data_IF_391934639663
#
_entry.id   IF_391934639663
#
_cell.length_a   1.000
_cell.length_b   1.000
_cell.length_c   1.000
_cell.angle_alpha   90.00
_cell.angle_beta   90.00
_cell.angle_gamma   90.00
#
_symmetry.space_group_name_H-M   'P 1'
#
loop_
_entity.id
_entity.type
_entity.pdbx_description
1 polymer ?
2 water ?
#
# COMPACT_ATOMS: atom_id res chain seq x y z
N UNK A 12 16.02 -6.96 30.42
CA UNK A 12 17.27 -6.53 29.72
C UNK A 12 16.97 -6.11 28.27
N UNK A 13 17.65 -5.07 27.79
CA UNK A 13 17.46 -4.57 26.42
C UNK A 13 18.31 -5.35 25.40
N UNK A 14 17.72 -6.38 24.82
CA UNK A 14 18.39 -7.25 23.85
C UNK A 14 18.83 -6.57 22.53
N UNK A 15 18.42 -5.32 22.32
CA UNK A 15 18.74 -4.59 21.10
C UNK A 15 20.22 -4.57 20.77
N UNK A 16 20.97 -3.77 21.52
CA UNK A 16 22.40 -3.66 21.33
C UNK A 16 23.02 -4.97 21.76
N UNK A 17 22.19 -5.91 22.19
CA UNK A 17 22.68 -7.22 22.61
C UNK A 17 23.12 -8.06 21.41
N UNK A 18 23.55 -9.28 21.70
CA UNK A 18 24.00 -10.22 20.69
C UNK A 18 22.80 -10.96 20.10
N UNK A 19 21.66 -10.88 20.78
CA UNK A 19 20.44 -11.55 20.33
C UNK A 19 20.04 -11.18 18.91
N UNK A 20 19.97 -9.87 18.63
CA UNK A 20 19.58 -9.40 17.30
C UNK A 20 20.54 -9.87 16.20
N UNK A 21 20.04 -10.65 15.25
CA UNK A 21 20.85 -11.17 14.16
C UNK A 21 20.90 -10.28 12.93
N UNK A 22 19.80 -9.61 12.62
CA UNK A 22 19.76 -8.69 11.49
C UNK A 22 18.44 -7.96 11.34
N UNK A 23 18.52 -6.77 10.77
CA UNK A 23 17.38 -5.89 10.48
C UNK A 23 17.56 -5.61 8.98
N UNK A 24 16.89 -6.41 8.17
CA UNK A 24 17.01 -6.35 6.74
C UNK A 24 15.85 -5.71 5.99
N UNK A 25 16.20 -4.87 5.02
CA UNK A 25 15.20 -4.22 4.18
C UNK A 25 15.40 -4.86 2.81
N UNK A 26 14.35 -4.94 2.00
CA UNK A 26 14.48 -5.54 0.69
C UNK A 26 15.59 -4.89 -0.13
N UNK A 27 15.47 -3.58 -0.38
CA UNK A 27 16.51 -2.85 -1.11
C UNK A 27 16.85 -1.60 -0.30
N UNK A 28 18.10 -1.13 -0.40
CA UNK A 28 18.54 0.04 0.36
C UNK A 28 18.42 1.39 -0.35
N UNK A 29 17.70 1.42 -1.46
CA UNK A 29 17.47 2.67 -2.17
C UNK A 29 15.96 2.90 -2.18
N UNK A 30 15.52 3.89 -1.39
CA UNK A 30 14.10 4.21 -1.27
C UNK A 30 13.71 5.47 -2.04
N UNK A 31 12.40 5.63 -2.23
CA UNK A 31 11.85 6.80 -2.90
C UNK A 31 10.88 7.45 -1.92
N UNK A 32 10.88 8.78 -1.90
CA UNK A 32 10.01 9.52 -1.01
C UNK A 32 8.60 8.95 -1.08
N UNK A 33 7.99 8.79 0.10
CA UNK A 33 6.64 8.26 0.20
C UNK A 33 6.56 6.75 0.08
N UNK A 34 7.69 6.11 -0.22
CA UNK A 34 7.72 4.66 -0.37
C UNK A 34 7.51 3.95 0.95
N UNK A 35 6.73 2.87 0.89
CA UNK A 35 6.47 2.07 2.06
C UNK A 35 7.17 0.76 1.82
N UNK A 36 7.95 0.31 2.80
CA UNK A 36 8.71 -0.92 2.65
C UNK A 36 8.69 -1.67 3.98
N UNK A 37 8.98 -2.97 3.91
CA UNK A 37 9.00 -3.81 5.09
C UNK A 37 10.43 -3.99 5.55
N UNK A 38 10.61 -3.94 6.87
CA UNK A 38 11.93 -4.12 7.48
C UNK A 38 11.75 -5.37 8.34
N UNK A 39 12.64 -6.35 8.15
CA UNK A 39 12.54 -7.60 8.89
C UNK A 39 13.66 -7.80 9.91
N UNK A 40 13.29 -7.89 11.18
CA UNK A 40 14.27 -8.09 12.25
C UNK A 40 14.27 -9.54 12.77
N UNK A 41 15.32 -10.29 12.48
CA UNK A 41 15.40 -11.66 12.94
C UNK A 41 16.21 -11.72 14.25
N UNK A 42 15.93 -12.69 15.11
CA UNK A 42 16.68 -12.79 16.37
C UNK A 42 16.90 -14.24 16.77
N UNK A 43 17.99 -14.48 17.49
CA UNK A 43 18.38 -15.82 17.94
C UNK A 43 18.93 -15.76 19.37
N UNK A 44 18.68 -16.83 20.12
CA UNK A 44 19.19 -16.89 21.48
C UNK A 44 20.64 -17.34 21.35
N UNK A 45 21.54 -16.48 21.83
CA UNK A 45 22.96 -16.75 21.77
C UNK A 45 23.50 -17.22 23.13
N UNK A 46 24.60 -17.96 23.09
CA UNK A 46 25.21 -18.51 24.30
C UNK A 46 25.47 -17.46 25.37
N UNK A 47 26.30 -16.47 25.04
CA UNK A 47 26.65 -15.40 25.96
C UNK A 47 25.47 -14.67 26.62
N UNK A 48 24.34 -14.58 25.92
CA UNK A 48 23.17 -13.92 26.48
C UNK A 48 21.89 -14.41 25.80
N UNK A 49 20.95 -14.87 26.62
CA UNK A 49 19.69 -15.38 26.12
C UNK A 49 18.51 -14.64 26.76
N UNK A 51 16.16 -13.29 28.29
CA UNK A 51 14.84 -13.81 27.94
C UNK A 51 13.78 -13.38 28.95
N UNK A 52 12.56 -13.88 28.73
CA UNK A 52 11.38 -13.60 29.57
C UNK A 52 11.40 -12.25 30.29
N UNK A 53 11.18 -11.17 29.55
CA UNK A 53 11.17 -9.84 30.15
C UNK A 53 12.05 -8.87 29.38
N UNK A 54 13.06 -9.44 28.72
CA UNK A 54 14.01 -8.66 27.92
C UNK A 54 13.30 -8.00 26.73
N UNK A 55 13.97 -7.07 26.07
CA UNK A 55 13.35 -6.36 24.95
C UNK A 55 14.22 -5.93 23.78
N UNK A 56 14.02 -6.55 22.61
CA UNK A 56 14.77 -6.17 21.42
C UNK A 56 14.01 -4.99 20.78
N UNK A 57 14.48 -3.78 21.09
CA UNK A 57 13.87 -2.54 20.61
C UNK A 57 14.75 -1.77 19.60
N UNK A 58 14.12 -1.33 18.50
CA UNK A 58 14.78 -0.60 17.41
C UNK A 58 14.37 0.87 17.38
N UNK A 59 15.34 1.72 17.05
CA UNK A 59 15.09 3.15 16.96
C UNK A 59 15.24 3.56 15.49
N UNK A 60 14.19 4.18 14.96
CA UNK A 60 14.11 4.58 13.55
C UNK A 60 14.65 5.96 13.20
N UNK A 61 15.22 6.10 11.99
CA UNK A 61 15.79 7.34 11.47
C UNK A 61 14.66 8.32 11.22
N UNK A 62 14.96 9.61 11.33
CA UNK A 62 13.94 10.61 11.12
C UNK A 62 13.40 10.52 9.71
N UNK A 63 14.15 9.93 8.80
CA UNK A 63 13.70 9.84 7.42
C UNK A 63 12.69 8.71 7.14
N UNK A 64 12.61 7.72 8.04
CA UNK A 64 11.69 6.58 7.84
C UNK A 64 10.68 6.39 8.98
N UNK A 65 9.49 6.91 8.80
CA UNK A 65 8.46 6.81 9.82
C UNK A 65 7.79 5.46 9.84
N UNK A 66 7.71 4.85 11.02
CA UNK A 66 7.07 3.54 11.13
C UNK A 66 5.58 3.76 11.02
N UNK A 67 4.84 2.80 10.49
CA UNK A 67 3.40 3.01 10.34
C UNK A 67 2.56 2.32 11.41
N UNK A 68 1.92 3.14 12.23
CA UNK A 68 1.06 2.67 13.32
C UNK A 68 -0.34 2.37 12.80
N UNK A 69 -1.34 2.54 13.66
CA UNK A 69 -2.74 2.33 13.29
C UNK A 69 -3.29 3.68 12.90
N UNK A 70 -4.47 3.70 12.29
CA UNK A 70 -5.11 4.93 11.88
C UNK A 70 -5.25 5.80 13.14
N UNK A 71 -5.52 5.15 14.26
CA UNK A 71 -5.70 5.84 15.53
C UNK A 71 -4.41 6.45 16.02
N UNK A 72 -3.30 6.22 15.29
CA UNK A 72 -1.98 6.72 15.68
C UNK A 72 -1.46 5.76 16.76
N UNK A 73 -2.34 4.86 17.18
CA UNK A 73 -2.02 3.87 18.19
C UNK A 73 -1.03 2.88 17.60
N UNK A 74 -0.25 2.22 18.45
CA UNK A 74 0.74 1.25 17.98
C UNK A 74 0.20 0.13 17.13
N UNK A 75 0.98 -0.25 16.13
CA UNK A 75 0.64 -1.37 15.28
C UNK A 75 1.22 -2.52 16.11
N UNK A 76 0.39 -3.50 16.46
CA UNK A 76 0.86 -4.61 17.30
C UNK A 76 0.97 -5.94 16.59
N UNK A 77 2.15 -6.54 16.64
CA UNK A 77 2.36 -7.85 16.01
C UNK A 77 2.55 -8.89 17.15
N UNK A 78 2.34 -10.18 16.83
CA UNK A 78 2.46 -11.26 17.82
C UNK A 78 3.38 -12.41 17.37
N UNK A 79 4.29 -12.81 18.26
CA UNK A 79 5.27 -13.88 18.00
C UNK A 79 4.93 -15.25 18.59
N UNK A 80 3.68 -15.69 18.45
CA UNK A 80 3.24 -17.00 18.97
C UNK A 80 3.10 -17.07 20.49
N UNK A 81 2.46 -16.08 21.08
CA UNK A 81 2.26 -16.08 22.53
C UNK A 81 3.50 -15.94 23.38
N UNK A 82 4.65 -16.12 22.76
CA UNK A 82 5.92 -16.00 23.48
C UNK A 82 6.18 -14.50 23.74
N UNK A 83 5.68 -13.65 22.85
CA UNK A 83 5.84 -12.22 22.99
C UNK A 83 5.13 -11.46 21.87
N UNK A 84 5.05 -10.14 22.01
CA UNK A 84 4.42 -9.31 20.99
C UNK A 84 5.18 -8.00 20.83
N UNK A 85 5.06 -7.41 19.64
CA UNK A 85 5.77 -6.19 19.32
C UNK A 85 4.84 -5.02 19.08
N UNK A 86 5.22 -3.84 19.58
CA UNK A 86 4.45 -2.61 19.38
C UNK A 86 5.21 -1.71 18.41
N UNK A 87 4.51 -1.11 17.44
CA UNK A 87 5.17 -0.27 16.43
C UNK A 87 4.73 1.19 16.41
N UNK A 88 5.68 2.09 16.66
CA UNK A 88 5.40 3.52 16.69
C UNK A 88 6.11 4.22 15.54
N UNK A 89 5.89 5.52 15.43
CA UNK A 89 6.52 6.31 14.39
C UNK A 89 8.02 6.52 14.70
N UNK A 90 8.33 6.71 16.00
CA UNK A 90 9.69 6.97 16.48
C UNK A 90 10.56 5.73 16.70
N UNK A 91 9.92 4.58 16.92
CA UNK A 91 10.66 3.35 17.21
C UNK A 91 9.77 2.12 17.18
N UNK A 92 10.36 0.94 17.35
CA UNK A 92 9.61 -0.32 17.39
C UNK A 92 10.09 -1.11 18.61
N UNK A 93 9.16 -1.69 19.37
CA UNK A 93 9.52 -2.42 20.58
C UNK A 93 8.96 -3.84 20.80
N UNK A 94 9.83 -4.84 20.66
CA UNK A 94 9.44 -6.21 20.87
C UNK A 94 9.78 -6.50 22.33
N UNK A 95 8.84 -7.11 23.06
CA UNK A 95 9.05 -7.44 24.47
C UNK A 95 8.74 -8.91 24.69
N UNK A 96 9.30 -9.53 25.72
CA UNK A 96 9.04 -10.94 25.98
C UNK A 96 8.58 -11.25 27.42
N UNK A 97 7.53 -10.59 27.90
CA UNK A 97 7.01 -10.78 29.26
C UNK A 97 7.30 -12.14 29.95
N UNK A 98 6.85 -13.27 29.38
CA UNK A 98 7.12 -14.58 30.00
C UNK A 98 7.01 -15.77 29.05
N UNK A 99 7.17 -16.96 29.62
CA UNK A 99 7.09 -18.23 28.89
C UNK A 99 8.26 -18.55 27.95
N UNK A 100 9.44 -18.77 28.51
CA UNK A 100 10.64 -19.08 27.72
C UNK A 100 11.20 -20.47 28.01
N UNK A 101 12.11 -20.93 27.15
CA UNK A 101 12.74 -22.26 27.31
C UNK A 101 14.09 -22.30 26.58
N UNK A 102 14.65 -23.50 26.49
CA UNK A 102 15.93 -23.74 25.82
C UNK A 102 15.70 -24.25 24.40
N UNK A 105 16.65 -23.30 22.23
CA UNK A 105 16.92 -21.88 22.13
C UNK A 105 15.93 -21.18 21.21
N UNK A 106 15.47 -20.02 21.66
CA UNK A 106 14.52 -19.23 20.89
C UNK A 106 15.07 -18.76 19.55
N UNK A 107 14.24 -18.86 18.52
CA UNK A 107 14.59 -18.39 17.18
C UNK A 107 13.34 -17.76 16.60
N UNK A 108 13.45 -16.54 16.08
CA UNK A 108 12.29 -15.89 15.50
C UNK A 108 12.61 -14.68 14.64
N UNK A 109 11.57 -13.89 14.38
CA UNK A 109 11.71 -12.68 13.57
C UNK A 109 10.42 -11.87 13.65
N UNK A 110 10.40 -10.74 12.97
CA UNK A 110 9.21 -9.91 12.95
C UNK A 110 9.42 -8.76 11.98
N UNK A 111 8.48 -8.63 11.04
CA UNK A 111 8.53 -7.58 10.03
C UNK A 111 7.55 -6.49 10.43
N UNK A 112 7.91 -5.24 10.12
CA UNK A 112 7.05 -4.10 10.37
C UNK A 112 7.19 -3.17 9.18
N UNK A 113 6.20 -2.29 8.97
CA UNK A 113 6.24 -1.40 7.83
C UNK A 113 6.55 0.03 8.18
N UNK A 114 7.26 0.69 7.27
CA UNK A 114 7.64 2.10 7.43
C UNK A 114 7.23 2.78 6.14
N UNK A 115 7.27 4.09 6.16
CA UNK A 115 6.95 4.89 4.99
C UNK A 115 8.03 5.95 4.96
N UNK A 116 8.79 5.97 3.88
CA UNK A 116 9.88 6.92 3.70
C UNK A 116 9.29 8.33 3.64
N UNK A 117 9.58 9.16 4.63
CA UNK A 117 9.03 10.51 4.62
C UNK A 117 9.24 11.16 3.27
N UNK A 118 8.17 11.80 2.79
CA UNK A 118 8.18 12.46 1.48
C UNK A 118 8.56 13.94 1.55
N UNK A 119 9.73 14.23 2.09
CA UNK A 119 10.21 15.62 2.16
C UNK A 119 10.74 15.87 0.76
N UNK A 120 10.42 17.01 0.17
CA UNK A 120 10.86 17.28 -1.19
C UNK A 120 12.30 17.73 -1.45
N UNK A 121 12.89 17.10 -2.47
CA UNK A 121 14.24 17.34 -2.96
C UNK A 121 14.34 16.54 -4.26
N UNK A 122 15.17 17.01 -5.19
CA UNK A 122 15.32 16.33 -6.47
C UNK A 122 16.56 15.43 -6.46
N UNK A 124 19.08 13.71 -3.80
CA UNK A 124 19.00 12.56 -2.89
C UNK A 124 19.41 12.90 -1.45
N UNK A 125 19.08 11.98 -0.53
CA UNK A 125 19.39 12.11 0.90
C UNK A 125 19.93 10.78 1.45
N UNK A 126 21.23 10.72 1.65
CA UNK A 126 21.89 9.52 2.15
C UNK A 126 22.01 9.49 3.65
N UNK A 127 21.63 8.37 4.25
CA UNK A 127 21.72 8.23 5.69
C UNK A 127 22.40 6.91 6.02
N UNK A 128 23.04 6.84 7.19
CA UNK A 128 23.72 5.63 7.63
C UNK A 128 23.18 5.28 9.00
N UNK A 129 22.44 4.19 9.09
CA UNK A 129 21.86 3.82 10.37
C UNK A 129 21.90 2.32 10.65
N UNK A 130 22.08 1.97 11.92
CA UNK A 130 22.15 0.57 12.37
C UNK A 130 20.86 0.26 13.15
N UNK A 131 20.02 1.29 13.26
CA UNK A 131 18.73 1.21 13.96
C UNK A 131 18.82 1.11 15.48
N UNK A 132 19.94 1.53 16.05
CA UNK A 132 20.15 1.46 17.48
C UNK A 132 20.36 0.01 17.87
N UNK A 133 21.05 -0.72 16.99
CA UNK A 133 21.32 -2.15 17.17
C UNK A 133 22.80 -2.49 17.06
N UNK A 134 23.16 -3.71 17.45
CA UNK A 134 24.54 -4.16 17.38
C UNK A 134 24.87 -4.57 15.96
N UNK A 135 23.85 -4.58 15.11
CA UNK A 135 24.02 -4.97 13.72
C UNK A 135 24.64 -3.89 12.84
N UNK A 136 25.21 -4.34 11.73
CA UNK A 136 25.86 -3.44 10.78
C UNK A 136 25.08 -2.15 10.50
N UNK A 137 25.83 -1.10 10.20
CA UNK A 137 25.27 0.20 9.88
C UNK A 137 25.01 0.18 8.37
N UNK A 138 23.79 0.48 7.96
CA UNK A 138 23.46 0.45 6.56
C UNK A 138 23.31 1.82 5.92
N UNK A 139 23.80 1.90 4.68
CA UNK A 139 23.75 3.10 3.87
C UNK A 139 22.42 3.13 3.11
N UNK A 140 21.47 3.90 3.63
CA UNK A 140 20.16 4.03 3.01
C UNK A 140 20.10 5.33 2.19
N UNK A 141 19.61 5.22 0.96
CA UNK A 141 19.54 6.36 0.08
C UNK A 141 18.10 6.60 -0.36
N UNK A 142 17.57 7.75 0.04
CA UNK A 142 16.21 8.16 -0.30
C UNK A 142 16.34 9.21 -1.42
N UNK A 143 16.09 8.77 -2.65
CA UNK A 143 16.22 9.63 -3.83
C UNK A 143 15.10 10.63 -4.10
N UNK A 144 15.36 11.60 -4.98
CA UNK A 144 14.38 12.61 -5.33
C UNK A 144 13.35 12.14 -6.37
N UNK A 145 12.51 13.05 -6.85
CA UNK A 145 11.50 12.70 -7.85
C UNK A 145 12.01 12.94 -9.27
N UNK A 155 2.97 14.28 -23.03
CA UNK A 155 1.85 13.64 -22.35
C UNK A 155 1.66 12.18 -22.77
N UNK A 156 0.81 11.96 -23.76
CA UNK A 156 0.49 10.63 -24.31
C UNK A 156 0.34 9.46 -23.32
N UNK A 157 -0.84 9.36 -22.70
CA UNK A 157 -1.18 8.30 -21.75
C UNK A 157 -1.99 7.27 -22.53
N UNK A 158 -1.98 6.00 -22.10
CA UNK A 158 -2.79 5.07 -22.88
C UNK A 158 -4.21 5.54 -22.65
N UNK A 159 -5.14 5.16 -23.52
CA UNK A 159 -6.50 5.60 -23.33
C UNK A 159 -7.02 5.23 -21.95
N UNK A 160 -6.47 4.17 -21.36
CA UNK A 160 -6.90 3.75 -20.05
C UNK A 160 -5.91 2.88 -19.29
N UNK A 161 -5.61 3.28 -18.05
CA UNK A 161 -4.74 2.51 -17.21
C UNK A 161 -5.24 2.61 -15.77
N UNK A 162 -4.80 1.66 -14.95
CA UNK A 162 -5.21 1.58 -13.55
C UNK A 162 -4.03 1.39 -12.60
N UNK A 163 -3.92 2.24 -11.58
CA UNK A 163 -2.83 2.12 -10.61
C UNK A 163 -3.36 2.09 -9.20
N UNK A 164 -2.46 1.82 -8.27
CA UNK A 164 -2.84 1.78 -6.87
C UNK A 164 -1.67 1.71 -5.92
N UNK A 165 -1.93 1.97 -4.65
CA UNK A 165 -0.92 1.91 -3.60
C UNK A 165 -1.63 1.53 -2.31
N UNK A 166 -0.99 1.77 -1.17
CA UNK A 166 -1.62 1.44 0.10
C UNK A 166 -2.06 2.70 0.84
N UNK A 167 -3.24 2.64 1.47
CA UNK A 167 -3.78 3.77 2.21
C UNK A 167 -2.90 4.13 3.38
N UNK A 168 -1.92 3.26 3.67
CA UNK A 168 -1.02 3.50 4.78
C UNK A 168 -1.51 2.81 6.06
N UNK A 169 -1.71 3.63 7.09
CA UNK A 169 -2.18 3.16 8.40
C UNK A 169 -3.70 2.89 8.40
N UNK A 170 -4.33 3.09 7.24
CA UNK A 170 -5.77 2.89 7.07
C UNK A 170 -6.05 1.41 6.91
N UNK A 171 -5.06 0.68 6.42
CA UNK A 171 -5.19 -0.75 6.17
C UNK A 171 -6.16 -0.92 5.00
N UNK A 172 -5.99 -0.03 4.01
CA UNK A 172 -6.82 -0.03 2.82
C UNK A 172 -5.92 0.03 1.61
N UNK A 173 -6.52 -0.15 0.45
CA UNK A 173 -5.80 -0.08 -0.82
C UNK A 173 -6.50 0.97 -1.67
N UNK A 174 -5.75 1.95 -2.18
CA UNK A 174 -6.31 3.00 -3.03
C UNK A 174 -6.12 2.57 -4.47
N UNK A 175 -7.19 2.67 -5.24
CA UNK A 175 -7.15 2.29 -6.65
C UNK A 175 -7.58 3.47 -7.52
N UNK A 176 -6.96 3.59 -8.68
CA UNK A 176 -7.29 4.69 -9.56
C UNK A 176 -7.53 4.19 -10.96
N UNK A 177 -8.67 4.54 -11.51
CA UNK A 177 -8.99 4.15 -12.87
C UNK A 177 -8.81 5.44 -13.65
N UNK A 178 -7.81 5.44 -14.53
CA UNK A 178 -7.49 6.61 -15.33
C UNK A 178 -8.06 6.49 -16.74
N UNK A 179 -9.19 7.17 -16.94
CA UNK A 179 -9.97 7.17 -18.17
C UNK A 179 -9.85 8.41 -19.05
N UNK A 180 -9.30 8.19 -20.26
CA UNK A 180 -9.12 9.22 -21.30
C UNK A 180 -8.36 10.50 -20.92
N UNK A 181 -7.21 10.36 -20.29
CA UNK A 181 -6.43 11.52 -19.87
C UNK A 181 -5.95 12.41 -21.03
N UNK A 182 -6.02 11.88 -22.25
CA UNK A 182 -5.64 12.61 -23.45
C UNK A 182 -6.82 13.41 -23.99
N UNK A 183 -8.01 13.15 -23.45
CA UNK A 183 -9.23 13.84 -23.87
C UNK A 183 -9.53 13.69 -25.35
N UNK A 184 -9.58 12.44 -25.82
CA UNK A 184 -9.86 12.16 -27.22
C UNK A 184 -11.36 12.15 -27.34
N UNK A 185 -11.81 12.01 -28.56
CA UNK A 185 -13.22 11.95 -28.80
C UNK A 185 -13.47 10.44 -28.65
N UNK A 186 -14.69 10.08 -28.27
CA UNK A 186 -15.09 8.69 -28.16
C UNK A 186 -16.36 8.61 -28.98
N UNK A 187 -16.53 7.50 -29.69
CA UNK A 187 -17.69 7.32 -30.55
C UNK A 187 -18.67 6.36 -29.93
N UNK A 188 -18.27 5.75 -28.82
CA UNK A 188 -19.14 4.79 -28.14
C UNK A 188 -19.07 4.99 -26.65
N UNK A 189 -19.82 4.17 -25.93
CA UNK A 189 -19.84 4.20 -24.46
C UNK A 189 -18.53 3.58 -24.06
N UNK A 190 -18.16 3.71 -22.80
CA UNK A 190 -16.92 3.09 -22.34
C UNK A 190 -17.32 2.11 -21.26
N UNK A 191 -17.05 0.85 -21.53
CA UNK A 191 -17.43 -0.21 -20.61
C UNK A 191 -16.25 -0.79 -19.88
N UNK A 192 -16.34 -0.82 -18.56
CA UNK A 192 -15.28 -1.40 -17.76
C UNK A 192 -15.88 -2.47 -16.86
N UNK A 193 -15.30 -3.66 -16.92
CA UNK A 193 -15.75 -4.76 -16.09
C UNK A 193 -14.62 -4.95 -15.08
N UNK A 194 -14.87 -4.67 -13.81
CA UNK A 194 -13.81 -4.80 -12.84
C UNK A 194 -14.06 -5.97 -11.88
N UNK A 195 -13.02 -6.78 -11.73
CA UNK A 195 -13.04 -7.94 -10.87
C UNK A 195 -11.83 -7.76 -9.95
N UNK A 196 -12.10 -7.39 -8.70
CA UNK A 196 -11.03 -7.16 -7.73
C UNK A 196 -10.37 -8.46 -7.29
N UNK A 197 -9.08 -8.37 -6.99
CA UNK A 197 -8.36 -9.55 -6.56
C UNK A 197 -8.71 -9.92 -5.14
N UNK A 198 -8.10 -10.98 -4.62
CA UNK A 198 -8.38 -11.44 -3.27
C UNK A 198 -7.78 -10.60 -2.16
N UNK A 199 -8.27 -10.82 -0.95
CA UNK A 199 -7.79 -10.12 0.23
C UNK A 199 -8.35 -8.73 0.44
N UNK A 200 -9.25 -8.30 -0.42
CA UNK A 200 -9.80 -6.95 -0.29
C UNK A 200 -11.30 -6.86 -0.09
N UNK A 201 -11.72 -5.72 0.46
CA UNK A 201 -13.14 -5.44 0.72
C UNK A 201 -13.55 -4.15 0.03
N UNK A 202 -14.24 -4.28 -1.09
CA UNK A 202 -14.65 -3.10 -1.83
C UNK A 202 -15.49 -2.13 -1.00
N UNK A 203 -15.04 -0.88 -0.91
CA UNK A 203 -15.73 0.16 -0.15
C UNK A 203 -16.69 0.88 -1.08
N UNK A 204 -17.85 0.26 -1.29
CA UNK A 204 -18.88 0.79 -2.17
C UNK A 204 -19.17 2.28 -2.14
N UNK A 205 -18.92 2.96 -1.02
CA UNK A 205 -19.24 4.38 -1.01
C UNK A 205 -18.02 5.30 -1.01
N UNK A 206 -16.89 4.79 -1.46
CA UNK A 206 -15.67 5.59 -1.49
C UNK A 206 -15.30 5.97 -2.91
N UNK A 207 -16.24 5.85 -3.84
CA UNK A 207 -15.97 6.19 -5.23
C UNK A 207 -16.11 7.69 -5.50
N UNK A 208 -15.08 8.26 -6.12
CA UNK A 208 -15.09 9.67 -6.46
C UNK A 208 -14.57 9.80 -7.89
N UNK A 209 -15.09 10.80 -8.60
CA UNK A 209 -14.75 11.04 -9.98
C UNK A 209 -14.17 12.42 -10.21
N UNK A 210 -13.00 12.45 -10.84
CA UNK A 210 -12.32 13.69 -11.18
C UNK A 210 -12.59 13.84 -12.67
N UNK A 211 -13.49 14.75 -13.03
CA UNK A 211 -13.87 14.96 -14.43
C UNK A 211 -13.33 16.25 -15.03
N UNK A 212 -12.60 16.13 -16.13
CA UNK A 212 -11.97 17.29 -16.74
C UNK A 212 -12.14 17.42 -18.25
N UNK A 213 -12.39 18.65 -18.68
CA UNK A 213 -12.54 19.01 -20.10
C UNK A 213 -12.27 20.52 -20.18
N UNK A 214 -12.49 21.13 -21.35
CA UNK A 214 -12.26 22.57 -21.51
C UNK A 214 -13.12 23.38 -20.58
N UNK A 215 -14.42 23.09 -20.64
CA UNK A 215 -15.39 23.77 -19.82
C UNK A 215 -15.05 23.77 -18.32
N UNK A 216 -14.69 22.64 -17.74
CA UNK A 216 -14.40 22.65 -16.31
C UNK A 216 -13.76 21.40 -15.75
N UNK A 217 -13.72 21.35 -14.41
CA UNK A 217 -13.18 20.23 -13.65
C UNK A 217 -14.11 19.95 -12.47
N UNK A 218 -14.68 18.75 -12.44
CA UNK A 218 -15.58 18.35 -11.39
C UNK A 218 -14.97 17.28 -10.52
N UNK A 219 -15.26 17.38 -9.23
CA UNK A 219 -14.81 16.40 -8.25
C UNK A 219 -16.20 16.09 -7.70
N UNK A 220 -16.70 14.90 -8.00
CA UNK A 220 -18.02 14.51 -7.57
C UNK A 220 -18.10 13.05 -7.11
N UNK A 221 -19.18 12.71 -6.42
CA UNK A 221 -19.38 11.35 -5.90
C UNK A 221 -19.99 10.44 -6.95
N UNK A 222 -20.05 9.15 -6.64
CA UNK A 222 -20.64 8.20 -7.57
C UNK A 222 -22.11 8.58 -7.79
N UNK A 223 -22.79 8.91 -6.69
CA UNK A 223 -24.20 9.28 -6.73
C UNK A 223 -24.45 10.44 -7.69
N UNK A 224 -23.64 11.48 -7.57
CA UNK A 224 -23.78 12.64 -8.42
C UNK A 224 -23.40 12.26 -9.85
N UNK A 225 -22.47 11.33 -9.98
CA UNK A 225 -22.00 10.88 -11.29
C UNK A 225 -23.18 10.34 -12.11
N UNK A 226 -24.01 9.54 -11.45
CA UNK A 226 -25.17 8.92 -12.09
C UNK A 226 -26.35 9.88 -12.28
N UNK A 227 -26.56 10.77 -11.31
CA UNK A 227 -27.65 11.73 -11.37
C UNK A 227 -27.37 12.84 -12.35
N UNK A 228 -26.20 12.81 -12.97
CA UNK A 228 -25.83 13.82 -13.97
C UNK A 228 -25.67 13.13 -15.31
N UNK A 229 -25.95 11.83 -15.31
CA UNK A 229 -25.88 11.07 -16.55
C UNK A 229 -24.55 10.92 -17.24
N UNK A 230 -23.47 10.72 -16.47
CA UNK A 230 -22.17 10.52 -17.08
C UNK A 230 -22.04 9.02 -17.29
N UNK A 231 -22.81 8.28 -16.50
CA UNK A 231 -22.78 6.83 -16.60
C UNK A 231 -23.39 6.16 -15.38
N UNK A 232 -23.18 4.85 -15.30
CA UNK A 232 -23.69 4.05 -14.18
C UNK A 232 -22.64 3.02 -13.83
N UNK A 233 -22.78 2.45 -12.64
CA UNK A 233 -21.87 1.44 -12.13
C UNK A 233 -22.75 0.36 -11.48
N UNK A 234 -22.47 -0.91 -11.76
CA UNK A 234 -23.24 -2.02 -11.17
C UNK A 234 -22.32 -2.84 -10.30
N UNK A 235 -22.73 -3.14 -9.08
CA UNK A 235 -21.88 -3.95 -8.22
C UNK A 235 -22.23 -5.41 -8.38
N UNK A 236 -21.64 -6.03 -9.39
CA UNK A 236 -21.85 -7.44 -9.69
C UNK A 236 -21.92 -8.22 -8.39
N UNK A 237 -20.97 -7.95 -7.49
CA UNK A 237 -20.91 -8.61 -6.20
C UNK A 237 -20.44 -7.58 -5.18
N UNK A 238 -19.66 -8.02 -4.19
CA UNK A 238 -19.14 -7.11 -3.18
C UNK A 238 -17.70 -6.70 -3.50
N UNK A 239 -17.11 -7.38 -4.48
CA UNK A 239 -15.74 -7.10 -4.91
C UNK A 239 -15.66 -7.07 -6.42
N UNK A 240 -16.79 -6.86 -7.09
CA UNK A 240 -16.85 -6.80 -8.55
C UNK A 240 -17.84 -5.75 -9.02
N UNK A 241 -17.46 -4.98 -10.03
CA UNK A 241 -18.35 -3.97 -10.56
C UNK A 241 -18.15 -3.74 -12.05
N UNK A 242 -19.14 -3.11 -12.67
CA UNK A 242 -19.11 -2.78 -14.08
C UNK A 242 -19.28 -1.27 -14.16
N UNK A 243 -18.38 -0.59 -14.85
CA UNK A 243 -18.46 0.86 -14.94
C UNK A 243 -18.66 1.34 -16.36
N UNK A 244 -19.71 2.12 -16.57
CA UNK A 244 -19.98 2.63 -17.91
C UNK A 244 -20.07 4.12 -17.94
N UNK A 245 -19.36 4.70 -18.90
CA UNK A 245 -19.35 6.15 -19.12
C UNK A 245 -20.13 6.33 -20.42
N UNK A 246 -21.14 7.18 -20.42
CA UNK A 246 -21.93 7.41 -21.63
C UNK A 246 -21.14 8.21 -22.67
N UNK A 247 -21.18 7.73 -23.91
CA UNK A 247 -20.46 8.33 -25.03
C UNK A 247 -20.48 9.85 -25.22
N UNK A 248 -21.64 10.47 -25.13
CA UNK A 248 -21.69 11.90 -25.32
C UNK A 248 -20.93 12.76 -24.34
N UNK A 249 -21.02 12.43 -23.05
CA UNK A 249 -20.30 13.22 -22.06
C UNK A 249 -18.95 12.62 -21.69
N UNK A 250 -18.43 11.79 -22.57
CA UNK A 250 -17.14 11.17 -22.36
C UNK A 250 -16.21 11.72 -23.46
N UNK A 251 -16.81 12.51 -24.35
CA UNK A 251 -16.06 13.11 -25.44
C UNK A 251 -15.17 14.23 -24.95
N UNK A 252 -13.87 14.10 -25.24
CA UNK A 252 -12.86 15.09 -24.86
C UNK A 252 -12.87 15.35 -23.36
N UNK A 253 -13.30 14.35 -22.60
CA UNK A 253 -13.38 14.48 -21.17
C UNK A 253 -12.55 13.38 -20.52
N UNK A 254 -11.75 13.73 -19.53
CA UNK A 254 -10.97 12.72 -18.87
C UNK A 254 -11.64 12.45 -17.54
N UNK A 255 -11.61 11.20 -17.10
CA UNK A 255 -12.22 10.79 -15.85
C UNK A 255 -11.21 10.00 -15.03
N UNK A 256 -10.95 10.41 -13.78
CA UNK A 256 -10.04 9.65 -12.95
C UNK A 256 -10.88 9.13 -11.80
N UNK A 257 -11.12 7.82 -11.80
CA UNK A 257 -11.93 7.23 -10.76
C UNK A 257 -11.13 6.85 -9.53
N UNK A 258 -11.49 7.43 -8.39
CA UNK A 258 -10.79 7.13 -7.15
C UNK A 258 -11.71 6.34 -6.25
N UNK A 259 -11.20 5.28 -5.65
CA UNK A 259 -11.98 4.50 -4.72
C UNK A 259 -11.00 3.66 -3.93
N UNK A 260 -11.47 3.12 -2.79
CA UNK A 260 -10.64 2.31 -1.91
C UNK A 260 -11.21 0.95 -1.51
N UNK A 261 -10.31 0.08 -1.06
CA UNK A 261 -10.66 -1.25 -0.59
C UNK A 261 -9.91 -1.44 0.71
N UNK A 262 -10.52 -2.18 1.62
CA UNK A 262 -9.93 -2.44 2.92
C UNK A 262 -9.31 -3.83 2.96
N UNK A 263 -8.13 -3.93 3.54
CA UNK A 263 -7.41 -5.19 3.64
C UNK A 263 -8.00 -6.10 4.74
N UNK A 264 -8.39 -7.32 4.39
CA UNK A 264 -8.97 -8.23 5.37
C UNK A 264 -7.90 -8.99 6.13
N UNK A 265 -8.34 -9.78 7.11
CA UNK A 265 -7.44 -10.58 7.92
C UNK A 265 -6.63 -11.46 6.97
N UNK A 266 -7.31 -12.17 6.09
CA UNK A 266 -6.65 -13.05 5.14
C UNK A 266 -5.77 -12.30 4.16
N UNK A 267 -6.06 -11.01 3.98
CA UNK A 267 -5.31 -10.21 3.04
C UNK A 267 -3.96 -9.72 3.54
N UNK A 268 -3.95 -9.09 4.71
CA UNK A 268 -2.72 -8.56 5.28
C UNK A 268 -1.52 -9.49 5.16
N UNK A 269 -1.79 -10.78 4.94
CA UNK A 269 -0.72 -11.76 4.82
C UNK A 269 -0.18 -11.93 3.40
N UNK A 270 -0.98 -11.53 2.41
CA UNK A 270 -0.60 -11.64 1.00
C UNK A 270 0.61 -10.79 0.62
N UNK A 271 1.32 -11.24 -0.41
CA UNK A 271 2.50 -10.53 -0.89
C UNK A 271 2.05 -9.28 -1.62
N UNK A 272 0.99 -9.44 -2.42
CA UNK A 272 0.45 -8.35 -3.23
C UNK A 272 -1.07 -8.30 -3.23
N UNK A 273 -1.60 -7.16 -3.65
CA UNK A 273 -3.04 -6.96 -3.76
C UNK A 273 -3.25 -6.69 -5.25
N UNK A 274 -4.33 -7.21 -5.83
CA UNK A 274 -4.56 -7.01 -7.24
C UNK A 274 -5.95 -6.58 -7.67
N UNK A 275 -6.03 -6.06 -8.88
CA UNK A 275 -7.31 -5.65 -9.44
C UNK A 275 -7.21 -5.76 -10.95
N UNK A 276 -8.13 -6.50 -11.55
CA UNK A 276 -8.12 -6.70 -12.98
C UNK A 276 -9.32 -6.03 -13.63
N UNK A 277 -9.16 -5.65 -14.89
CA UNK A 277 -10.25 -4.97 -15.59
C UNK A 277 -10.34 -5.38 -17.04
N UNK A 278 -11.53 -5.24 -17.60
CA UNK A 278 -11.72 -5.53 -19.01
C UNK A 278 -12.46 -4.30 -19.53
N UNK A 279 -11.82 -3.59 -20.44
CA UNK A 279 -12.42 -2.38 -20.97
C UNK A 279 -12.67 -2.44 -22.47
N UNK A 280 -13.82 -1.89 -22.84
CA UNK A 280 -14.24 -1.79 -24.23
C UNK A 280 -14.53 -0.31 -24.47
N UNK A 281 -13.94 0.21 -25.54
CA UNK A 281 -14.11 1.62 -25.90
C UNK A 281 -13.79 1.78 -27.38
N UNK A 282 -14.27 2.87 -27.97
CA UNK A 282 -14.02 3.12 -29.39
C UNK A 282 -13.72 4.60 -29.60
N UNK A 283 -12.72 4.91 -30.40
CA UNK A 283 -12.36 6.30 -30.62
C UNK A 283 -12.71 6.78 -32.01
N UNK A 284 -12.55 8.08 -32.22
CA UNK A 284 -12.88 8.67 -33.50
C UNK A 284 -12.22 7.92 -34.65
N UNK A 285 -13.04 7.54 -35.64
CA UNK A 285 -12.58 6.84 -36.83
C UNK A 285 -11.75 5.58 -36.55
N UNK A 286 -12.19 4.74 -35.63
CA UNK A 286 -11.43 3.52 -35.38
C UNK A 286 -12.33 2.36 -34.97
N UNK A 287 -11.79 1.14 -35.04
CA UNK A 287 -12.57 -0.02 -34.66
C UNK A 287 -12.38 -0.22 -33.15
N UNK A 288 -13.45 -0.65 -32.50
CA UNK A 288 -13.48 -0.88 -31.06
C UNK A 288 -12.23 -1.63 -30.61
N UNK A 289 -11.63 -1.17 -29.52
CA UNK A 289 -10.45 -1.82 -29.00
C UNK A 289 -10.82 -2.46 -27.67
N UNK A 290 -10.31 -3.65 -27.40
CA UNK A 290 -10.59 -4.28 -26.14
C UNK A 290 -9.26 -4.51 -25.41
N UNK A 291 -9.23 -4.12 -24.15
CA UNK A 291 -8.06 -4.26 -23.33
C UNK A 291 -8.44 -4.70 -21.94
N UNK A 292 -7.52 -5.44 -21.32
CA UNK A 292 -7.71 -5.92 -19.98
C UNK A 292 -6.32 -6.02 -19.38
N UNK A 293 -6.24 -6.15 -18.05
CA UNK A 293 -4.97 -6.25 -17.38
C UNK A 293 -5.21 -6.36 -15.90
N UNK A 294 -4.14 -6.62 -15.17
CA UNK A 294 -4.19 -6.75 -13.71
C UNK A 294 -3.16 -5.84 -13.07
N UNK A 295 -3.63 -4.95 -12.20
CA UNK A 295 -2.75 -4.02 -11.51
C UNK A 295 -2.28 -4.64 -10.21
N UNK A 296 -1.06 -4.33 -9.85
CA UNK A 296 -0.49 -4.86 -8.62
C UNK A 296 -0.17 -3.73 -7.64
N UNK A 297 -0.17 -4.08 -6.36
CA UNK A 297 0.17 -3.11 -5.31
C UNK A 297 0.94 -3.94 -4.30
N UNK A 298 2.23 -3.68 -4.15
CA UNK A 298 3.03 -4.42 -3.19
C UNK A 298 2.53 -4.22 -1.77
N UNK A 299 2.44 -5.32 -1.03
CA UNK A 299 1.99 -5.25 0.35
C UNK A 299 3.22 -5.14 1.25
N UNK A 300 3.04 -4.44 2.37
CA UNK A 300 4.10 -4.26 3.35
C UNK A 300 3.86 -5.29 4.45
N UNK A 301 4.67 -6.33 4.45
CA UNK A 301 4.55 -7.41 5.42
C UNK A 301 4.63 -7.00 6.87
N UNK A 302 3.69 -7.52 7.64
CA UNK A 302 3.66 -7.27 9.08
C UNK A 302 3.51 -8.68 9.64
N UNK A 303 4.64 -9.37 9.80
CA UNK A 303 4.62 -10.74 10.32
C UNK A 303 5.37 -10.73 11.65
N UNK A 304 5.60 -11.91 12.21
CA UNK A 304 6.31 -12.03 13.47
C UNK A 304 6.13 -13.42 14.07
N UNK A 305 6.95 -14.37 13.60
CA UNK A 305 6.87 -15.74 14.09
C UNK A 305 8.06 -16.12 14.97
N UNK A 306 8.22 -17.41 15.17
CA UNK A 306 9.30 -17.97 15.97
C UNK A 306 9.85 -19.16 15.19
#
# INVERSE_FOLDING_TARGET
>A
MRGSHHHHHHGSELSKSSIVDKVELDHTTLYQGEMTSIKVSFSDKENQKIKPGDTITLTLPDALVGMTENDSSPRKINLNGLGEVFIYKDHVVATFNEKVESLHNVNGHFSFGIKTLITNSSQPNVIETDFGTATATQRLTIEGVTNTETGQIERDYPFFYKVGDLAGESNQVRWFLNVNLNKSDVTEDISIADRQGSGQQLNKESFTFDIVNDKETKYISLAEFEQQGYGKIDFVTDNDFNLRFYRDKARFTSFIVRYTSTITEAGQHQATFENSYDINYQLNNQDATNEKNTSQVKNVFVEGEASGNQNVEMPTEESLDIPLETIDEWEPKTPTSEQATETSEKTD
#
